data_IF_457738752490
#
_entry.id   IF_457738752490
#
_cell.length_a   1.000
_cell.length_b   1.000
_cell.length_c   1.000
_cell.angle_alpha   90.00
_cell.angle_beta   90.00
_cell.angle_gamma   90.00
#
_symmetry.space_group_name_H-M   'P 1'
#
loop_
_entity.id
_entity.type
_entity.pdbx_description
1 polymer ?
#
# COMPACT_ATOMS: atom_id res chain seq x y z
N UNK A 1 -0.69 -80.02 -64.25
CA UNK A 1 -2.10 -79.42 -63.86
C UNK A 1 -1.67 -77.56 -63.38
N UNK A 2 -2.53 -76.81 -64.58
CA UNK A 2 -2.61 -75.80 -64.99
C UNK A 2 -3.64 -74.83 -63.81
N UNK A 3 -3.16 -73.80 -63.16
CA UNK A 3 -4.10 -73.45 -62.62
C UNK A 3 -4.67 -72.06 -63.56
N UNK A 4 -6.08 -72.10 -62.81
CA UNK A 4 -7.60 -71.25 -64.12
C UNK A 4 -6.93 -69.90 -64.06
N UNK A 5 -6.93 -68.91 -65.03
CA UNK A 5 -7.32 -67.73 -65.31
C UNK A 5 -8.54 -67.12 -64.66
N UNK A 6 -8.60 -66.30 -63.51
CA UNK A 6 -9.87 -65.53 -63.57
C UNK A 6 -10.27 -64.40 -64.24
N UNK A 7 -11.87 -65.00 -64.73
CA UNK A 7 -12.56 -64.11 -65.58
C UNK A 7 -12.52 -62.43 -65.27
N UNK A 8 -12.03 -61.54 -66.15
CA UNK A 8 -12.32 -59.95 -66.03
C UNK A 8 -14.05 -59.92 -65.76
N UNK A 9 -14.62 -59.45 -64.92
CA UNK A 9 -15.66 -58.65 -65.52
C UNK A 9 -16.40 -57.47 -66.44
N UNK A 10 -17.43 -58.10 -66.98
CA UNK A 10 -17.98 -57.11 -68.36
C UNK A 10 -18.04 -55.19 -67.78
N UNK A 11 -18.01 -54.37 -68.37
CA UNK A 11 -18.15 -53.13 -68.14
C UNK A 11 -19.24 -52.90 -68.14
N UNK A 12 -19.66 -52.07 -66.58
CA UNK A 12 -21.53 -51.75 -66.67
C UNK A 12 -21.74 -50.46 -67.72
N UNK A 13 -23.03 -50.42 -68.50
CA UNK A 13 -23.00 -49.20 -69.56
C UNK A 13 -23.48 -48.04 -68.09
N UNK A 14 -22.57 -46.92 -68.83
CA UNK A 14 -23.34 -46.08 -68.53
C UNK A 14 -24.12 -45.70 -68.45
N UNK A 15 -24.69 -45.10 -67.43
CA UNK A 15 -26.14 -44.83 -66.91
C UNK A 15 -25.99 -43.44 -67.79
N UNK A 16 -27.26 -43.08 -68.99
CA UNK A 16 -27.62 -41.88 -70.05
C UNK A 16 -28.18 -40.68 -68.80
N UNK A 17 -28.28 -40.83 -67.50
CA UNK A 17 -28.40 -39.54 -66.83
C UNK A 17 -27.14 -38.41 -66.76
N UNK A 18 -27.74 -36.93 -67.87
CA UNK A 18 -27.25 -35.90 -67.13
C UNK A 18 -26.38 -35.74 -65.67
N UNK A 19 -25.48 -35.17 -65.60
CA UNK A 19 -24.50 -35.43 -64.66
C UNK A 19 -25.43 -33.41 -63.82
N UNK A 20 -25.28 -33.83 -62.35
CA UNK A 20 -25.37 -32.14 -61.82
C UNK A 20 -24.75 -31.01 -62.49
N UNK A 21 -23.59 -31.39 -63.33
CA UNK A 21 -23.18 -29.87 -63.94
C UNK A 21 -23.47 -30.10 -64.94
N UNK A 22 -24.31 -30.54 -65.64
CA UNK A 22 -25.01 -30.48 -66.94
C UNK A 22 -26.34 -29.85 -67.13
N UNK A 23 -26.67 -30.73 -65.89
CA UNK A 23 -28.25 -29.94 -65.57
C UNK A 23 -28.27 -28.53 -65.15
N UNK A 24 -27.16 -28.17 -64.48
CA UNK A 24 -26.81 -26.79 -64.18
C UNK A 24 -26.37 -26.17 -65.30
N UNK A 25 -25.77 -26.30 -66.40
CA UNK A 25 -25.38 -25.37 -67.74
C UNK A 25 -26.78 -25.55 -68.27
N UNK A 26 -27.62 -26.41 -68.23
CA UNK A 26 -29.01 -26.41 -69.16
C UNK A 26 -29.78 -25.50 -68.84
N UNK A 27 -30.11 -25.53 -67.16
CA UNK A 27 -30.93 -24.69 -66.79
C UNK A 27 -30.62 -22.96 -66.93
N UNK A 28 -29.06 -22.59 -66.88
CA UNK A 28 -28.80 -21.41 -66.98
C UNK A 28 -28.63 -21.04 -68.72
N UNK A 29 -28.40 -22.16 -69.59
CA UNK A 29 -28.96 -21.74 -70.78
C UNK A 29 -30.94 -21.78 -70.94
N UNK A 30 -31.14 -22.29 -70.56
CA UNK A 30 -33.00 -22.32 -70.59
C UNK A 30 -33.55 -20.94 -69.94
N UNK A 31 -32.46 -20.46 -68.70
CA UNK A 31 -32.75 -19.33 -68.21
C UNK A 31 -32.43 -18.10 -69.18
N UNK A 32 -31.44 -18.29 -70.03
CA UNK A 32 -30.99 -16.79 -70.86
C UNK A 32 -31.56 -16.92 -72.32
N UNK A 33 -32.74 -17.75 -73.07
CA UNK A 33 -33.06 -17.95 -73.96
C UNK A 33 -34.43 -17.59 -72.93
N UNK A 34 -34.80 -17.92 -72.07
CA UNK A 34 -36.71 -17.17 -71.95
C UNK A 34 -36.11 -15.99 -71.21
N UNK A 35 -34.95 -15.15 -70.51
CA UNK A 35 -34.74 -13.57 -70.75
C UNK A 35 -34.34 -13.22 -71.82
N UNK A 36 -34.01 -13.68 -72.93
CA UNK A 36 -33.79 -13.09 -74.11
C UNK A 36 -35.06 -13.10 -75.01
N UNK A 37 -36.40 -14.11 -75.07
CA UNK A 37 -37.38 -13.96 -75.33
C UNK A 37 -38.03 -12.59 -74.87
N UNK A 38 -38.12 -12.69 -73.55
CA UNK A 38 -38.31 -11.53 -73.06
C UNK A 38 -38.29 -10.14 -73.58
N UNK A 39 -36.75 -10.27 -73.85
CA UNK A 39 -36.20 -8.99 -74.31
C UNK A 39 -37.02 -8.53 -75.45
N UNK A 40 -36.82 -9.83 -76.76
CA UNK A 40 -37.72 -9.22 -77.74
C UNK A 40 -39.49 -9.06 -77.67
N UNK A 41 -40.01 -9.38 -76.40
CA UNK A 41 -41.50 -8.82 -76.27
C UNK A 41 -42.33 -10.11 -76.78
N UNK A 42 -41.61 -11.35 -76.84
CA UNK A 42 -42.00 -12.58 -77.21
C UNK A 42 -42.64 -13.67 -75.60
N UNK A 43 -42.92 -13.35 -74.85
CA UNK A 43 -43.42 -14.50 -73.93
C UNK A 43 -44.95 -15.33 -74.75
N UNK A 44 -44.53 -16.11 -74.98
CA UNK A 44 -45.47 -17.21 -75.16
C UNK A 44 -45.80 -17.69 -73.84
N UNK A 45 -47.45 -17.86 -73.65
CA UNK A 45 -48.02 -18.26 -72.80
C UNK A 45 -47.71 -19.56 -71.92
N UNK A 46 -46.94 -19.76 -71.01
CA UNK A 46 -46.47 -21.09 -70.45
C UNK A 46 -47.60 -21.87 -70.37
N UNK A 47 -48.64 -22.17 -69.81
CA UNK A 47 -49.87 -22.95 -70.18
C UNK A 47 -49.68 -24.11 -70.04
N UNK A 48 -48.48 -25.04 -70.66
CA UNK A 48 -48.25 -26.49 -71.16
C UNK A 48 -46.70 -26.84 -70.83
N UNK A 49 -46.01 -26.02 -70.03
CA UNK A 49 -44.43 -26.60 -70.08
C UNK A 49 -44.20 -27.34 -68.57
N UNK A 50 -44.51 -28.65 -68.30
CA UNK A 50 -44.00 -29.39 -67.12
C UNK A 50 -43.02 -28.59 -65.97
N UNK A 51 -43.19 -28.05 -64.88
CA UNK A 51 -42.18 -27.88 -64.29
C UNK A 51 -41.20 -29.04 -63.51
N UNK A 52 -39.91 -28.34 -63.81
CA UNK A 52 -38.61 -28.76 -63.40
C UNK A 52 -39.13 -29.94 -62.46
N UNK A 53 -39.07 -31.20 -62.32
CA UNK A 53 -39.35 -32.41 -61.23
C UNK A 53 -38.25 -31.67 -60.37
N UNK A 54 -38.31 -31.09 -59.53
CA UNK A 54 -37.75 -30.89 -58.48
C UNK A 54 -38.00 -32.11 -57.32
N UNK A 55 -36.96 -32.83 -56.92
CA UNK A 55 -36.93 -33.71 -55.97
C UNK A 55 -36.81 -33.08 -54.69
N UNK A 56 -38.66 -32.88 -54.50
CA UNK A 56 -39.48 -32.46 -53.09
C UNK A 56 -38.60 -32.57 -51.92
N UNK A 57 -38.02 -33.91 -51.99
CA UNK A 57 -37.48 -34.49 -50.77
C UNK A 57 -35.55 -33.35 -50.40
N UNK A 58 -35.37 -33.50 -52.14
CA UNK A 58 -33.89 -32.88 -51.84
C UNK A 58 -34.00 -31.09 -51.58
N UNK A 59 -35.35 -30.77 -51.87
CA UNK A 59 -35.28 -29.21 -51.50
C UNK A 59 -36.22 -28.77 -49.77
N UNK A 60 -36.48 -30.06 -49.18
CA UNK A 60 -36.53 -30.00 -47.83
C UNK A 60 -35.90 -30.39 -47.37
N UNK A 61 -34.66 -31.04 -47.82
CA UNK A 61 -33.24 -31.62 -46.86
C UNK A 61 -32.42 -30.23 -46.80
N UNK A 62 -32.29 -29.56 -48.48
CA UNK A 62 -31.50 -28.13 -48.40
C UNK A 62 -32.25 -27.33 -47.41
N UNK A 63 -33.11 -26.95 -47.14
CA UNK A 63 -34.00 -26.12 -45.84
C UNK A 63 -33.29 -26.38 -44.62
N UNK A 64 -33.63 -28.13 -44.16
CA UNK A 64 -33.44 -27.90 -43.06
C UNK A 64 -31.91 -28.00 -42.69
N UNK A 65 -31.32 -28.16 -43.51
CA UNK A 65 -29.43 -27.79 -43.15
C UNK A 65 -29.27 -26.34 -43.25
N UNK A 66 -29.93 -25.61 -43.98
CA UNK A 66 -30.07 -24.02 -43.82
C UNK A 66 -30.37 -23.60 -41.70
N UNK A 67 -31.54 -24.13 -42.23
CA UNK A 67 -31.67 -23.98 -40.43
C UNK A 67 -31.54 -24.86 -39.64
N UNK A 68 -30.29 -25.96 -40.27
CA UNK A 68 -29.43 -26.50 -38.81
C UNK A 68 -28.38 -25.17 -38.62
N UNK A 69 -28.29 -24.79 -39.77
CA UNK A 69 -26.13 -23.72 -39.74
C UNK A 69 -27.32 -22.58 -39.33
N UNK A 70 -28.18 -22.17 -39.44
CA UNK A 70 -28.61 -20.87 -38.81
C UNK A 70 -28.83 -21.17 -36.70
N UNK A 71 -29.11 -22.33 -36.50
CA UNK A 71 -29.31 -22.61 -35.06
C UNK A 71 -28.10 -22.87 -34.56
N UNK A 72 -27.13 -23.41 -35.01
CA UNK A 72 -25.33 -23.73 -35.03
C UNK A 72 -24.98 -22.15 -34.62
N UNK A 73 -25.35 -20.96 -35.51
CA UNK A 73 -24.66 -19.73 -35.87
C UNK A 73 -25.19 -19.19 -34.51
N UNK A 74 -26.73 -19.23 -33.82
CA UNK A 74 -27.46 -18.80 -32.88
C UNK A 74 -26.50 -19.28 -31.37
N UNK A 75 -26.66 -20.47 -31.34
CA UNK A 75 -25.33 -20.99 -30.46
C UNK A 75 -24.10 -20.54 -30.36
N UNK A 76 -23.54 -19.99 -31.49
CA UNK A 76 -22.12 -19.91 -31.18
C UNK A 76 -21.85 -18.45 -30.91
N UNK A 77 -23.34 -17.58 -31.09
CA UNK A 77 -23.24 -16.05 -31.00
C UNK A 77 -23.27 -15.92 -29.52
N UNK A 78 -24.28 -16.63 -28.90
CA UNK A 78 -24.32 -16.98 -27.27
C UNK A 78 -23.04 -16.89 -26.66
N UNK A 79 -22.75 -18.42 -26.96
CA UNK A 79 -21.91 -18.62 -26.31
C UNK A 79 -20.24 -17.25 -25.94
N UNK A 80 -19.95 -16.86 -27.63
CA UNK A 80 -19.36 -15.64 -27.77
C UNK A 80 -19.75 -13.99 -26.86
N UNK A 81 -20.62 -13.75 -27.24
CA UNK A 81 -21.20 -12.93 -26.43
C UNK A 81 -21.60 -12.59 -24.51
N UNK A 82 -21.83 -14.65 -24.30
CA UNK A 82 -22.59 -14.59 -22.54
C UNK A 82 -21.09 -15.51 -21.99
N UNK A 83 -19.86 -15.31 -22.52
CA UNK A 83 -18.50 -16.53 -22.17
C UNK A 83 -19.44 -17.95 -21.76
N UNK A 84 -20.33 -18.19 -22.14
CA UNK A 84 -20.99 -19.69 -21.71
C UNK A 84 -22.05 -19.78 -22.59
N UNK A 85 -22.11 -21.58 -22.41
CA UNK A 85 -22.76 -22.13 -23.74
C UNK A 85 -24.31 -21.53 -22.95
N UNK A 86 -25.46 -21.80 -23.74
CA UNK A 86 -26.83 -21.81 -23.69
C UNK A 86 -27.56 -22.97 -23.12
N UNK A 87 -27.87 -23.07 -22.52
CA UNK A 87 -29.29 -24.22 -21.78
C UNK A 87 -30.40 -23.89 -22.69
N UNK A 88 -31.11 -25.10 -22.91
CA UNK A 88 -32.43 -24.15 -23.14
C UNK A 88 -33.51 -23.31 -22.96
N UNK A 89 -33.57 -23.21 -21.76
CA UNK A 89 -34.37 -22.10 -20.59
C UNK A 89 -33.62 -21.26 -20.89
N UNK A 90 -32.58 -20.80 -21.48
CA UNK A 90 -32.06 -19.73 -21.78
C UNK A 90 -32.52 -18.98 -22.81
N UNK A 91 -32.94 -19.62 -23.96
CA UNK A 91 -33.68 -18.94 -25.17
C UNK A 91 -35.52 -19.28 -25.18
N UNK A 92 -35.63 -20.28 -23.90
CA UNK A 92 -36.87 -19.98 -23.86
C UNK A 92 -37.76 -18.50 -23.61
N UNK A 93 -38.69 -18.56 -24.70
CA UNK A 93 -39.49 -17.13 -24.20
C UNK A 93 -38.78 -15.82 -25.14
N UNK A 94 -37.30 -15.41 -25.23
CA UNK A 94 -36.74 -14.60 -25.85
C UNK A 94 -36.83 -14.25 -27.60
N UNK A 95 -37.70 -13.26 -27.83
CA UNK A 95 -37.71 -12.86 -29.11
C UNK A 95 -36.52 -12.87 -29.92
N UNK A 96 -35.63 -12.74 -29.41
CA UNK A 96 -34.13 -12.78 -29.83
C UNK A 96 -33.07 -13.23 -30.46
N UNK A 97 -33.61 -14.63 -30.23
CA UNK A 97 -33.09 -16.05 -30.03
C UNK A 97 -33.83 -17.08 -30.33
N UNK A 98 -33.90 -18.53 -30.95
CA UNK A 98 -34.85 -19.10 -31.92
C UNK A 98 -35.06 -20.35 -30.84
N UNK A 99 -36.31 -20.97 -30.71
CA UNK A 99 -37.20 -21.15 -29.66
C UNK A 99 -36.40 -22.91 -29.56
N UNK A 100 -35.69 -23.24 -27.96
CA UNK A 100 -35.08 -24.44 -27.78
C UNK A 100 -35.79 -25.97 -28.85
N UNK A 101 -37.07 -26.00 -29.42
CA UNK A 101 -38.03 -26.68 -29.80
C UNK A 101 -37.56 -27.06 -31.37
N UNK A 102 -36.58 -25.99 -31.86
CA UNK A 102 -35.47 -26.00 -32.98
C UNK A 102 -34.85 -26.77 -32.72
N UNK A 103 -34.16 -27.06 -32.33
CA UNK A 103 -32.73 -28.02 -32.14
C UNK A 103 -33.17 -29.59 -31.57
N UNK A 104 -34.81 -29.89 -31.12
CA UNK A 104 -35.21 -31.04 -30.70
C UNK A 104 -35.69 -31.40 -32.31
N UNK A 105 -36.06 -30.60 -33.21
CA UNK A 105 -36.53 -31.04 -35.08
C UNK A 105 -35.85 -31.12 -35.39
N UNK A 106 -34.26 -30.77 -35.34
CA UNK A 106 -32.75 -30.35 -36.66
C UNK A 106 -32.21 -31.53 -35.76
N UNK A 107 -31.75 -31.47 -34.74
CA UNK A 107 -30.38 -32.27 -33.66
C UNK A 107 -31.10 -33.14 -33.35
N UNK A 108 -32.68 -33.49 -33.21
CA UNK A 108 -33.14 -34.64 -32.38
C UNK A 108 -33.00 -34.32 -31.18
N UNK A 109 -32.20 -33.49 -30.66
CA UNK A 109 -31.94 -32.97 -28.95
C UNK A 109 -31.78 -32.20 -28.94
N UNK A 110 -31.43 -31.43 -27.33
CA UNK A 110 -30.41 -30.38 -27.60
C UNK A 110 -29.18 -30.62 -26.99
N UNK A 111 -28.88 -31.65 -26.51
CA UNK A 111 -27.27 -32.79 -25.98
C UNK A 111 -26.93 -32.60 -27.93
N UNK A 112 -28.11 -33.19 -28.97
CA UNK A 112 -27.18 -33.41 -30.29
C UNK A 112 -27.05 -31.98 -31.28
N UNK A 113 -27.42 -30.49 -30.74
CA UNK A 113 -27.27 -29.34 -31.06
C UNK A 113 -25.54 -29.18 -30.55
N UNK A 114 -25.72 -29.11 -28.95
CA UNK A 114 -24.11 -29.39 -28.64
C UNK A 114 -23.28 -29.88 -28.92
N UNK A 115 -23.41 -31.32 -29.33
CA UNK A 115 -22.52 -32.03 -30.06
C UNK A 115 -21.94 -31.98 -31.09
N UNK A 116 -22.96 -31.34 -31.79
CA UNK A 116 -22.91 -30.52 -33.27
C UNK A 116 -21.71 -29.43 -33.92
N UNK A 117 -22.54 -28.98 -32.19
CA UNK A 117 -21.44 -27.87 -32.36
C UNK A 117 -19.78 -27.58 -32.12
N UNK A 118 -19.47 -28.61 -31.80
CA UNK A 118 -18.02 -28.84 -30.96
C UNK A 118 -17.35 -27.50 -30.61
N UNK A 119 -18.19 -27.05 -29.92
CA UNK A 119 -18.01 -25.88 -28.75
C UNK A 119 -17.11 -25.84 -27.76
N UNK A 120 -17.58 -27.52 -27.12
CA UNK A 120 -17.06 -27.84 -25.81
C UNK A 120 -15.56 -28.80 -26.61
N UNK A 121 -15.55 -28.84 -27.37
CA UNK A 121 -14.54 -29.76 -28.03
C UNK A 121 -13.23 -28.95 -28.33
N UNK A 122 -13.50 -27.25 -28.49
CA UNK A 122 -13.12 -26.21 -29.12
C UNK A 122 -12.01 -25.27 -28.68
N UNK A 123 -10.96 -24.94 -29.17
CA UNK A 123 -10.47 -23.72 -29.10
C UNK A 123 -10.83 -21.91 -28.86
N UNK A 124 -11.75 -22.29 -29.21
CA UNK A 124 -12.85 -21.32 -28.87
C UNK A 124 -13.22 -20.83 -27.41
N UNK A 125 -13.73 -22.07 -26.31
CA UNK A 125 -13.66 -21.72 -25.31
C UNK A 125 -12.24 -21.17 -24.44
N UNK A 126 -11.42 -21.99 -24.80
CA UNK A 126 -9.89 -21.93 -24.20
C UNK A 126 -9.60 -20.04 -24.48
N UNK A 127 -9.38 -19.57 -26.20
CA UNK A 127 -9.50 -18.50 -26.15
C UNK A 127 -10.60 -17.06 -25.60
N UNK A 128 -11.70 -17.45 -25.02
CA UNK A 128 -12.52 -16.65 -24.90
C UNK A 128 -11.93 -16.53 -23.18
N UNK A 129 -11.48 -17.32 -22.34
CA UNK A 129 -11.44 -17.37 -21.02
C UNK A 129 -9.60 -16.55 -21.28
N UNK A 130 -8.93 -16.85 -22.06
CA UNK A 130 -7.38 -16.43 -22.24
C UNK A 130 -7.83 -14.75 -22.35
N UNK A 131 -9.03 -14.38 -23.37
CA UNK A 131 -9.34 -12.80 -23.52
C UNK A 131 -10.41 -12.42 -22.27
N UNK A 132 -10.59 -13.32 -21.12
CA UNK A 132 -11.21 -12.48 -20.01
C UNK A 132 -10.20 -12.28 -19.23
N UNK A 133 -9.13 -12.95 -19.10
CA UNK A 133 -8.14 -13.19 -18.57
C UNK A 133 -7.07 -12.08 -18.80
N UNK A 134 -6.91 -11.48 -19.95
CA UNK A 134 -5.82 -10.64 -20.55
C UNK A 134 -6.85 -9.30 -20.41
N UNK A 135 -8.20 -9.17 -20.09
CA UNK A 135 -8.58 -8.11 -19.81
C UNK A 135 -9.01 -7.79 -18.40
N UNK A 136 -8.98 -8.86 -17.50
CA UNK A 136 -8.95 -8.90 -15.78
C UNK A 136 -7.24 -8.41 -15.43
N UNK A 137 -6.11 -8.71 -16.48
CA UNK A 137 -4.88 -8.33 -15.70
C UNK A 137 -4.49 -6.71 -16.27
N UNK A 138 -5.52 -7.02 -17.75
CA UNK A 138 -5.12 -5.19 -18.23
C UNK A 138 -5.29 -4.08 -17.06
N UNK A 139 -7.22 -4.81 -16.47
CA UNK A 139 -7.64 -3.76 -15.32
C UNK A 139 -6.76 -3.39 -14.05
N UNK A 140 -6.44 -4.44 -13.34
CA UNK A 140 -5.61 -4.94 -12.91
C UNK A 140 -4.12 -4.16 -12.65
N UNK A 141 -3.54 -3.63 -14.07
CA UNK A 141 -2.81 -3.01 -14.28
C UNK A 141 -2.69 -1.77 -13.93
N UNK A 142 -4.07 -1.36 -14.58
CA UNK A 142 -4.55 0.14 -14.85
C UNK A 142 -4.78 0.81 -13.32
N UNK A 143 -5.27 -0.16 -12.39
CA UNK A 143 -5.97 0.32 -11.03
C UNK A 143 -4.52 0.46 -10.09
N UNK A 144 -3.64 -0.53 -10.94
CA UNK A 144 -2.03 -0.14 -10.47
C UNK A 144 -1.18 1.05 -10.26
N UNK A 145 -1.27 1.70 -11.95
CA UNK A 145 -1.06 2.27 -12.48
C UNK A 145 -1.85 3.57 -11.66
N UNK A 146 -2.69 4.14 -12.08
CA UNK A 146 -3.89 4.84 -11.27
C UNK A 146 -3.27 4.96 -9.65
N UNK A 147 -3.05 3.59 -8.94
CA UNK A 147 -2.41 4.21 -7.21
C UNK A 147 -1.24 4.68 -7.17
N UNK A 148 -0.15 4.27 -8.43
CA UNK A 148 1.18 4.73 -8.24
C UNK A 148 0.65 6.26 -8.65
N UNK A 149 0.25 6.79 -9.40
CA UNK A 149 0.43 8.33 -9.78
C UNK A 149 -0.74 8.96 -8.76
N UNK A 150 -1.77 8.34 -8.30
CA UNK A 150 -1.72 9.35 -6.75
C UNK A 150 -0.74 9.49 -5.63
N UNK A 151 -0.18 8.19 -5.51
CA UNK A 151 1.34 8.81 -4.59
C UNK A 151 2.10 9.13 -4.97
N UNK A 152 2.08 9.67 -6.38
CA UNK A 152 2.99 10.60 -6.98
C UNK A 152 2.76 12.02 -6.50
N UNK A 153 1.12 12.00 -6.96
CA UNK A 153 0.88 13.54 -6.36
C UNK A 153 0.65 13.86 -4.76
N UNK A 154 0.60 12.56 -4.39
CA UNK A 154 0.75 12.81 -2.46
C UNK A 154 2.28 13.32 -2.42
N UNK A 155 2.89 12.96 -2.61
CA UNK A 155 4.78 12.85 -2.73
C UNK A 155 5.38 14.67 -3.10
N UNK A 156 4.42 14.62 -4.75
CA UNK A 156 4.89 16.06 -4.75
C UNK A 156 3.93 17.14 -4.17
N UNK A 157 3.01 16.98 -3.35
CA UNK A 157 2.37 17.85 -2.28
C UNK A 157 3.26 18.02 -0.92
N UNK A 158 3.59 16.69 0.00
CA UNK A 158 4.30 16.99 1.03
C UNK A 158 5.58 17.26 0.22
N UNK A 159 6.42 17.03 -0.53
CA UNK A 159 7.40 17.71 -1.31
C UNK A 159 7.82 19.42 -1.48
N UNK A 160 6.40 19.96 -1.87
CA UNK A 160 6.43 20.90 -1.66
C UNK A 160 5.92 21.79 -0.64
N UNK A 161 5.25 21.45 0.66
CA UNK A 161 4.94 21.60 1.70
C UNK A 161 6.65 21.37 2.52
N UNK A 162 7.23 20.74 2.36
CA UNK A 162 8.48 20.41 3.50
C UNK A 162 9.61 21.72 2.52
N UNK A 163 9.40 22.01 1.23
CA UNK A 163 9.80 23.32 0.96
C UNK A 163 9.87 24.54 1.49
N UNK A 164 8.71 24.49 1.79
CA UNK A 164 7.56 25.67 1.98
C UNK A 164 8.24 25.78 4.04
N UNK A 165 8.66 25.36 4.74
CA UNK A 165 9.09 24.68 6.00
C UNK A 165 10.57 24.77 6.27
N UNK A 166 11.03 24.68 5.35
CA UNK A 166 12.47 25.22 4.74
C UNK A 166 12.49 26.26 4.61
N UNK A 167 12.27 27.09 3.93
CA UNK A 167 12.07 28.24 3.54
C UNK A 167 11.66 29.32 4.57
N UNK A 168 10.40 29.30 5.24
CA UNK A 168 10.87 29.70 6.90
C UNK A 168 10.99 29.58 7.65
N UNK A 169 11.72 28.39 8.02
CA UNK A 169 12.64 28.06 9.46
C UNK A 169 14.34 28.91 8.73
N UNK A 170 14.60 29.04 6.95
CA UNK A 170 15.94 30.02 6.52
C UNK A 170 15.45 31.38 7.04
N UNK A 171 14.47 32.03 6.88
CA UNK A 171 13.81 33.15 6.97
C UNK A 171 14.20 33.52 7.88
N UNK A 172 13.37 32.78 9.40
CA UNK A 172 13.37 32.77 10.87
C UNK A 172 14.71 32.80 11.27
N UNK A 173 15.62 31.63 10.72
CA UNK A 173 17.15 31.87 11.34
C UNK A 173 17.89 33.34 10.87
N UNK A 174 17.53 34.03 9.12
CA UNK A 174 18.40 34.86 9.32
C UNK A 174 17.90 36.60 9.94
N UNK A 175 16.41 36.40 10.71
CA UNK A 175 16.14 37.20 10.88
C UNK A 175 16.51 37.06 12.52
N UNK A 176 16.56 35.88 12.99
CA UNK A 176 17.38 36.04 14.15
C UNK A 176 19.33 36.32 14.30
N UNK A 177 19.90 36.08 12.97
CA UNK A 177 21.03 36.71 13.23
C UNK A 177 21.25 37.64 13.02
N UNK A 178 20.38 38.73 11.94
CA UNK A 178 20.34 40.16 11.62
C UNK A 178 19.61 40.76 13.20
N UNK A 179 19.07 40.29 14.31
CA UNK A 179 18.51 40.78 15.57
C UNK A 179 20.03 40.61 16.58
N UNK A 180 20.33 39.43 16.00
CA UNK A 180 21.68 39.07 16.77
C UNK A 180 23.13 39.77 16.72
N UNK A 181 23.49 40.47 15.32
CA UNK A 181 24.09 41.74 14.94
C UNK A 181 23.67 42.84 15.37
N UNK A 182 22.28 43.56 15.12
CA UNK A 182 22.04 44.35 15.72
C UNK A 182 22.27 44.66 17.25
N UNK A 183 22.01 43.88 18.28
CA UNK A 183 22.55 43.67 19.28
C UNK A 183 23.67 43.86 20.09
N UNK A 184 24.61 42.84 19.01
CA UNK A 184 26.00 43.17 19.28
C UNK A 184 26.24 44.45 19.17
N UNK A 185 25.75 45.13 17.64
CA UNK A 185 26.53 46.90 17.30
C UNK A 185 26.03 47.47 18.47
N UNK A 186 24.65 47.10 19.27
CA UNK A 186 24.50 48.35 20.10
C UNK A 186 25.20 48.09 21.38
N UNK A 187 25.62 46.94 22.12
CA UNK A 187 26.99 46.74 23.14
C UNK A 187 27.76 47.25 22.81
N UNK A 188 28.57 47.05 21.72
CA UNK A 188 29.21 47.98 21.02
C UNK A 188 29.47 49.64 21.23
N UNK A 189 28.32 50.34 20.78
CA UNK A 189 27.79 51.69 21.03
C UNK A 189 28.25 52.30 22.20
N UNK A 190 27.26 51.20 23.45
CA UNK A 190 27.34 51.15 24.63
C UNK A 190 28.41 51.16 25.37
N UNK A 191 29.27 50.38 25.14
CA UNK A 191 30.59 50.14 25.67
C UNK A 191 31.74 51.54 25.48
N UNK A 192 31.38 51.86 23.46
CA UNK A 192 32.18 52.69 23.10
C UNK A 192 31.84 54.35 24.10
N UNK A 193 30.18 54.48 24.76
CA UNK A 193 29.93 55.46 25.70
C UNK A 193 30.66 55.43 26.50
N UNK A 194 30.48 54.42 27.42
CA UNK A 194 30.89 54.32 28.75
C UNK A 194 32.58 54.76 28.53
N UNK A 195 33.27 54.51 27.23
CA UNK A 195 34.43 54.87 27.62
C UNK A 195 34.83 56.17 27.55
N UNK A 196 34.11 57.17 26.94
CA UNK A 196 34.02 58.11 26.78
C UNK A 196 33.93 59.15 27.67
N UNK A 197 32.30 58.40 29.08
CA UNK A 197 32.33 58.52 30.00
C UNK A 197 32.85 58.40 31.31
N UNK A 198 33.53 57.55 31.05
CA UNK A 198 34.82 57.47 31.67
C UNK A 198 36.02 58.32 31.61
N UNK A 199 36.31 58.40 30.44
CA UNK A 199 37.58 59.17 29.98
C UNK A 199 37.29 60.97 30.52
N UNK A 200 35.70 61.56 30.17
CA UNK A 200 35.64 62.71 30.61
C UNK A 200 35.53 62.82 32.73
N UNK A 201 34.87 61.53 33.09
CA UNK A 201 34.92 61.54 34.67
C UNK A 201 36.42 61.67 35.08
N UNK A 202 37.37 60.83 34.40
CA UNK A 202 38.87 60.87 35.34
C UNK A 202 39.36 62.39 34.30
N UNK A 203 39.19 62.89 33.59
CA UNK A 203 39.23 64.30 33.35
C UNK A 203 38.92 65.49 33.98
N UNK A 204 37.50 65.29 34.76
CA UNK A 204 37.04 66.11 35.41
C UNK A 204 37.66 65.60 37.14
N UNK A 205 37.94 64.80 37.63
CA UNK A 205 38.16 64.20 38.41
C UNK A 205 39.98 64.87 39.01
N UNK A 206 40.77 64.72 37.41
CA UNK A 206 41.96 65.72 37.68
C UNK A 206 42.03 66.84 37.84
N UNK A 207 40.96 67.50 36.97
CA UNK A 207 40.83 68.76 37.51
C UNK A 207 40.17 69.65 38.64
N UNK A 208 39.43 68.46 39.47
CA UNK A 208 38.93 68.53 40.57
C UNK A 208 40.25 68.48 41.80
N UNK A 209 41.17 67.44 41.30
CA UNK A 209 42.87 67.21 42.25
C UNK A 209 43.29 68.61 42.14
N UNK A 210 43.29 69.06 41.44
CA UNK A 210 43.78 70.15 41.10
C UNK A 210 43.50 71.54 41.42
N UNK A 211 42.03 72.14 41.88
CA UNK A 211 41.26 72.46 42.14
C UNK A 211 40.76 72.73 43.94
N UNK A 212 41.04 71.57 44.41
CA UNK A 212 40.78 71.36 45.74
C UNK A 212 42.28 71.92 46.81
N UNK A 213 42.18 73.06 47.79
CA UNK A 213 42.35 73.93 49.06
C UNK A 213 40.83 72.50 49.80
N UNK A 214 41.90 71.56 50.97
CA UNK A 214 40.90 71.11 51.77
C UNK A 214 39.98 71.58 51.85
N UNK A 215 38.56 70.94 51.31
CA UNK A 215 37.26 71.45 51.73
C UNK A 215 36.63 69.91 52.16
N UNK A 216 36.21 69.46 53.59
CA UNK A 216 35.42 68.19 53.74
C UNK A 216 34.04 68.31 53.20
N UNK A 217 34.21 67.69 52.17
CA UNK A 217 32.19 67.44 51.76
C UNK A 217 31.20 66.70 52.65
N UNK A 218 29.95 67.49 52.92
CA UNK A 218 28.98 66.78 54.25
C UNK A 218 29.16 65.21 53.57
N UNK A 219 29.20 64.34 54.60
CA UNK A 219 28.24 63.55 54.58
C UNK A 219 27.50 63.32 53.72
N UNK A 220 27.04 61.87 52.78
CA UNK A 220 25.89 61.94 52.42
C UNK A 220 24.61 61.93 53.12
N UNK A 221 23.09 62.73 52.64
CA UNK A 221 22.42 62.71 53.66
C UNK A 221 21.94 61.05 54.01
N UNK A 222 22.11 60.97 55.22
CA UNK A 222 21.27 60.02 55.77
C UNK A 222 20.18 58.91 55.48
N UNK A 223 19.05 60.61 55.13
CA UNK A 223 17.79 60.32 54.79
C UNK A 223 17.49 59.20 53.52
N UNK A 224 18.32 59.98 52.81
CA UNK A 224 18.63 59.62 51.13
C UNK A 224 19.01 58.22 51.02
N UNK A 225 20.36 58.05 51.75
CA UNK A 225 20.90 56.22 51.82
C UNK A 225 19.54 55.93 52.48
N UNK A 226 18.97 56.04 54.01
CA UNK A 226 17.81 55.27 54.36
C UNK A 226 17.33 54.79 53.08
N UNK A 227 16.65 55.87 52.77
CA UNK A 227 15.37 55.82 51.54
C UNK A 227 15.79 54.82 50.48
N UNK A 228 16.75 54.81 49.93
CA UNK A 228 17.43 53.77 48.92
C UNK A 228 17.82 52.55 49.50
N UNK A 229 17.70 52.34 50.41
CA UNK A 229 17.66 51.29 51.14
C UNK A 229 16.66 50.33 51.44
N UNK A 230 15.78 50.88 52.08
CA UNK A 230 14.06 50.91 52.02
C UNK A 230 13.43 50.71 50.72
N UNK A 231 13.96 51.05 49.91
CA UNK A 231 13.30 50.78 48.41
C UNK A 231 13.97 49.45 48.08
N UNK A 232 15.01 49.56 48.13
CA UNK A 232 15.68 48.05 47.88
C UNK A 232 14.96 46.60 48.48
N UNK A 233 14.66 47.01 49.77
CA UNK A 233 14.29 46.21 50.38
C UNK A 233 12.74 45.73 50.28
N UNK A 234 11.85 46.84 50.13
CA UNK A 234 10.79 46.62 49.29
C UNK A 234 10.76 46.17 47.80
N UNK A 235 11.49 46.51 47.23
CA UNK A 235 12.05 46.07 45.68
C UNK A 235 12.09 44.15 45.69
N UNK A 236 13.17 43.86 46.61
CA UNK A 236 13.35 42.79 47.12
C UNK A 236 11.95 41.33 47.85
N UNK A 237 11.44 42.07 48.55
CA UNK A 237 9.93 41.72 49.18
C UNK A 237 9.17 41.68 48.05
N UNK A 238 9.10 42.68 47.21
CA UNK A 238 8.10 42.28 45.85
C UNK A 238 8.48 40.89 45.19
N UNK A 239 9.72 41.11 44.84
CA UNK A 239 9.75 40.04 44.14
C UNK A 239 10.04 38.60 44.37
N UNK A 240 10.25 38.29 46.20
CA UNK A 240 9.79 37.48 46.80
C UNK A 240 8.28 36.72 46.88
N UNK A 241 7.28 37.85 47.17
CA UNK A 241 6.04 37.73 46.56
C UNK A 241 5.63 37.12 45.25
N UNK A 242 6.15 37.86 43.98
CA UNK A 242 5.73 37.77 42.85
C UNK A 242 6.49 35.95 43.28
N UNK A 243 7.44 35.82 43.32
CA UNK A 243 8.38 33.74 42.88
C UNK A 243 7.45 33.23 43.63
N UNK A 244 6.64 33.44 45.03
CA UNK A 244 5.70 32.76 45.55
C UNK A 244 4.47 32.69 45.18
N UNK A 245 3.66 33.62 44.57
CA UNK A 245 2.57 33.62 43.53
C UNK A 245 2.90 32.39 42.55
N UNK A 246 4.15 32.50 41.92
CA UNK A 246 4.56 31.97 40.65
C UNK A 246 4.12 29.87 40.92
N UNK A 247 5.12 29.92 42.72
CA UNK A 247 4.69 28.77 42.62
C UNK A 247 3.37 28.18 43.15
N UNK A 248 2.79 29.10 43.82
CA UNK A 248 1.09 28.55 44.16
C UNK A 248 0.63 28.27 42.67
N UNK A 249 0.10 29.27 41.54
CA UNK A 249 -0.11 29.05 40.57
C UNK A 249 0.69 27.50 39.82
N UNK A 250 2.06 27.32 39.85
CA UNK A 250 2.52 25.83 39.46
C UNK A 250 2.05 24.94 39.99
N UNK A 251 1.64 25.00 41.56
CA UNK A 251 0.94 23.86 41.76
C UNK A 251 -0.51 23.77 41.96
N UNK A 252 -1.04 24.97 42.12
CA UNK A 252 -2.76 24.77 40.83
C UNK A 252 -2.64 24.08 39.54
N UNK A 253 -1.67 24.69 38.62
CA UNK A 253 -1.82 23.93 37.12
C UNK A 253 -1.41 22.22 37.61
N UNK A 254 -0.45 21.98 38.79
CA UNK A 254 0.03 20.78 38.57
C UNK A 254 -1.31 20.05 39.29
N UNK A 255 -2.00 20.36 40.02
CA UNK A 255 -3.10 19.65 40.70
C UNK A 255 -4.15 19.48 39.96
N UNK A 256 -4.61 20.33 38.46
CA UNK A 256 -5.17 20.47 37.24
C UNK A 256 -5.07 19.42 36.17
N UNK A 257 -3.57 19.32 36.30
CA UNK A 257 -3.12 17.99 35.31
C UNK A 257 -3.34 16.80 36.01
N UNK A 258 -3.26 16.52 36.69
CA UNK A 258 -3.42 15.27 37.68
C UNK A 258 -5.03 14.93 37.28
N UNK A 259 -6.20 15.90 37.61
CA UNK A 259 -7.33 15.66 37.76
C UNK A 259 -7.65 15.81 36.23
N UNK A 260 -6.94 16.50 35.23
CA UNK A 260 -7.32 15.83 33.74
C UNK A 260 -6.57 14.25 33.32
N UNK A 261 -5.48 13.89 33.65
CA UNK A 261 -5.16 13.00 33.73
C UNK A 261 -5.75 11.48 34.29
N UNK A 262 -6.59 12.01 35.34
CA UNK A 262 -7.87 11.22 35.76
C UNK A 262 -9.15 10.57 34.96
N UNK A 263 -9.56 11.91 34.44
CA UNK A 263 -10.36 12.29 33.85
C UNK A 263 -10.51 11.38 32.52
N UNK A 264 -8.96 11.44 32.02
CA UNK A 264 -9.09 10.91 30.33
C UNK A 264 -8.43 9.71 30.65
N UNK A 265 -8.07 8.83 31.81
CA UNK A 265 -8.04 7.32 32.03
C UNK A 265 -9.35 6.93 32.14
N UNK A 266 -10.59 7.91 32.86
CA UNK A 266 -12.11 6.94 33.01
C UNK A 266 -12.20 7.04 31.90
N UNK A 267 -12.16 8.31 31.02
CA UNK A 267 -12.85 8.42 29.85
C UNK A 267 -12.43 7.33 28.35
N UNK A 268 -11.15 6.77 28.68
CA UNK A 268 -10.76 5.85 28.11
C UNK A 268 -10.73 4.28 28.28
N UNK A 269 -11.18 4.38 29.91
CA UNK A 269 -11.80 2.91 29.78
C UNK A 269 -13.21 2.77 29.96
N UNK A 270 -14.34 3.77 29.63
CA UNK A 270 -15.56 4.07 29.42
C UNK A 270 -15.45 3.53 27.90
N UNK A 271 -14.68 4.45 27.01
CA UNK A 271 -14.69 3.76 25.41
C UNK A 271 -14.20 2.22 25.28
N UNK A 272 -13.41 2.40 26.12
CA UNK A 272 -13.15 0.81 25.74
C UNK A 272 -13.98 -0.47 26.43
N UNK A 273 -14.48 0.29 27.29
CA UNK A 273 -16.20 -0.71 28.12
C UNK A 273 -17.39 -0.41 26.67
N UNK A 274 -17.50 0.57 25.65
CA UNK A 274 -18.08 0.59 25.10
C UNK A 274 -17.87 0.10 23.59
N UNK A 275 -16.72 0.09 23.33
CA UNK A 275 -15.83 -0.65 21.83
C UNK A 275 -16.18 -2.52 22.44
N UNK A 276 -16.24 -2.82 23.69
CA UNK A 276 -16.62 -4.35 23.86
C UNK A 276 -18.19 -4.71 23.29
N UNK A 277 -19.10 -4.17 23.11
CA UNK A 277 -19.84 -3.72 22.48
C UNK A 277 -20.51 -4.99 21.62
N UNK A 278 -19.52 -4.75 20.27
CA UNK A 278 -19.79 -5.45 18.94
C UNK A 278 -19.00 -6.53 18.39
N UNK A 279 -19.74 -7.72 18.82
CA UNK A 279 -19.42 -9.07 18.50
C UNK A 279 -17.74 -10.17 18.22
N UNK A 280 -17.86 -11.13 19.22
CA UNK A 280 -17.45 -11.99 18.60
C UNK A 280 -16.55 -12.83 19.61
N UNK A 281 -16.85 -13.84 20.69
CA UNK A 281 -15.93 -14.63 21.94
C UNK A 281 -15.37 -15.28 20.77
N UNK A 282 -13.54 -15.30 21.20
CA UNK A 282 -13.09 -16.41 21.03
C UNK A 282 -12.44 -16.95 22.40
N UNK A 283 -12.82 -18.33 23.11
CA UNK A 283 -12.05 -19.23 23.97
C UNK A 283 -11.17 -18.42 25.01
N UNK A 284 -11.30 -18.19 26.06
CA UNK A 284 -10.85 -17.88 27.31
C UNK A 284 -9.44 -18.73 27.53
N UNK A 285 -8.50 -18.31 26.84
CA UNK A 285 -6.55 -17.67 26.89
C UNK A 285 -6.82 -17.17 28.29
N UNK A 286 -6.14 -17.59 29.70
CA UNK A 286 -5.73 -17.59 30.79
C UNK A 286 -5.24 -15.92 30.72
N UNK A 287 -5.69 -14.64 30.97
CA UNK A 287 -4.69 -13.62 30.30
C UNK A 287 -3.79 -13.48 30.81
N UNK A 288 -3.00 -13.47 30.40
CA UNK A 288 -1.33 -13.61 30.19
C UNK A 288 -1.39 -12.18 30.93
N UNK A 289 -0.32 -12.41 32.29
CA UNK A 289 -0.50 -10.76 32.28
C UNK A 289 0.79 -10.06 31.89
N UNK A 290 0.57 -9.13 31.66
CA UNK A 290 1.54 -8.35 31.06
C UNK A 290 2.87 -8.20 31.11
N UNK A 291 4.03 -8.32 30.63
CA UNK A 291 5.02 -8.32 30.85
C UNK A 291 5.40 -6.54 31.54
N UNK A 292 6.23 -6.47 32.93
CA UNK A 292 6.45 -5.18 33.36
C UNK A 292 7.42 -4.05 32.78
N UNK A 293 8.59 -5.20 31.87
CA UNK A 293 9.46 -4.29 31.57
C UNK A 293 10.18 -4.47 29.72
N UNK A 294 10.47 -3.48 28.90
CA UNK A 294 10.64 -4.22 27.89
C UNK A 294 11.92 -5.12 27.58
N UNK A 295 12.96 -5.60 28.87
CA UNK A 295 13.75 -6.93 28.97
C UNK A 295 12.49 -8.13 28.93
N UNK A 296 11.95 -7.97 30.41
CA UNK A 296 10.96 -8.63 30.24
C UNK A 296 10.09 -9.48 29.04
N UNK A 297 9.70 -8.33 28.24
CA UNK A 297 8.94 -8.80 27.20
C UNK A 297 9.91 -9.30 26.20
N UNK A 298 11.48 -8.52 26.02
CA UNK A 298 12.08 -9.88 24.91
C UNK A 298 12.39 -10.85 25.74
N UNK A 299 12.61 -11.28 26.83
CA UNK A 299 13.15 -12.75 27.79
C UNK A 299 11.76 -13.76 27.47
N UNK A 300 10.45 -13.34 27.29
CA UNK A 300 9.62 -14.29 27.20
C UNK A 300 9.60 -14.39 25.96
N UNK A 301 9.42 -13.54 24.80
CA UNK A 301 9.37 -13.43 23.73
C UNK A 301 10.72 -14.65 22.83
N UNK A 302 11.99 -14.40 23.73
CA UNK A 302 13.10 -15.41 23.34
C UNK A 302 12.77 -16.71 23.41
N UNK A 303 12.20 -17.26 24.71
CA UNK A 303 11.64 -17.99 25.46
C UNK A 303 10.73 -18.92 24.11
N UNK A 304 9.84 -18.33 23.80
CA UNK A 304 8.98 -18.42 23.24
C UNK A 304 8.76 -18.65 21.50
N UNK A 305 9.80 -17.94 21.18
CA UNK A 305 10.53 -17.61 19.90
C UNK A 305 10.74 -19.47 19.37
N UNK A 306 9.94 -19.91 17.94
CA UNK A 306 10.71 -20.77 16.87
C UNK A 306 11.25 -20.41 16.27
N UNK A 307 11.64 -19.07 15.55
CA UNK A 307 11.79 -18.98 14.39
C UNK A 307 12.70 -17.85 14.66
N UNK A 308 12.45 -16.72 15.33
CA UNK A 308 13.06 -15.23 15.67
C UNK A 308 14.43 -15.83 16.63
N UNK A 309 15.33 -15.06 16.55
CA UNK A 309 16.90 -15.16 16.42
C UNK A 309 16.84 -13.81 17.69
N UNK A 310 17.54 -13.82 18.74
CA UNK A 310 17.99 -12.94 19.89
C UNK A 310 19.20 -12.70 19.61
N UNK A 311 20.30 -11.48 19.54
CA UNK A 311 21.11 -10.94 19.83
C UNK A 311 21.46 -10.52 21.45
N UNK A 312 22.90 -11.36 21.65
CA UNK A 312 22.73 -10.69 23.34
C UNK A 312 23.02 -8.97 23.37
N UNK A 313 23.23 -7.91 22.69
CA UNK A 313 22.77 -6.53 22.17
C UNK A 313 20.59 -6.38 22.41
N UNK A 314 20.49 -7.37 22.13
CA UNK A 314 19.03 -7.01 22.07
C UNK A 314 18.54 -6.93 23.40
N UNK A 315 19.27 -7.88 24.38
CA UNK A 315 18.57 -8.03 25.70
C UNK A 315 19.27 -6.32 26.84
N UNK A 316 20.53 -6.26 26.17
CA UNK A 316 20.96 -5.06 26.79
C UNK A 316 20.62 -3.52 26.59
N UNK A 317 20.15 -4.10 25.32
CA UNK A 317 19.45 -2.27 25.01
C UNK A 317 18.13 -2.71 25.44
N UNK A 318 17.40 -3.79 25.60
CA UNK A 318 15.86 -3.25 26.44
C UNK A 318 15.81 -3.22 28.19
N UNK A 319 16.91 -3.51 28.34
CA UNK A 319 17.69 -3.45 29.92
C UNK A 319 16.92 -1.55 30.23
N UNK A 320 17.59 -0.81 29.61
CA UNK A 320 17.92 -0.06 29.49
C UNK A 320 16.47 1.05 28.54
N UNK A 321 15.57 0.59 28.20
CA UNK A 321 14.60 1.31 27.30
C UNK A 321 13.47 1.66 28.12
N UNK A 322 13.56 2.94 28.26
CA UNK A 322 12.40 3.64 29.31
C UNK A 322 10.46 4.02 28.95
N UNK A 323 10.67 2.17 28.11
CA UNK A 323 9.85 2.55 26.88
C UNK A 323 8.25 1.89 27.67
N UNK A 324 6.64 2.86 27.76
CA UNK A 324 6.18 2.42 28.90
C UNK A 324 5.11 1.36 28.59
N UNK A 325 4.85 0.59 27.15
CA UNK A 325 4.62 -0.29 26.73
C UNK A 325 4.77 -1.58 26.44
N UNK A 326 5.69 -2.03 27.61
CA UNK A 326 6.00 -3.17 27.18
C UNK A 326 5.45 -4.65 26.67
N UNK A 327 4.09 -4.46 26.57
CA UNK A 327 3.19 -5.36 26.40
C UNK A 327 2.84 -5.69 24.87
N UNK A 328 3.02 -4.42 24.38
CA UNK A 328 3.11 -3.51 22.56
C UNK A 328 4.80 -4.68 21.80
N UNK A 329 5.98 -4.41 22.47
CA UNK A 329 7.04 -5.26 22.32
C UNK A 329 6.65 -6.60 22.02
N UNK A 330 6.27 -7.29 23.13
CA UNK A 330 6.02 -9.14 23.18
C UNK A 330 5.16 -8.94 22.20
N UNK A 331 4.18 -8.65 22.56
CA UNK A 331 2.85 -8.54 20.84
C UNK A 331 4.03 -8.20 19.51
N UNK A 332 4.70 -7.60 19.14
CA UNK A 332 5.11 -7.39 17.71
C UNK A 332 6.32 -8.13 17.72
N UNK A 333 7.18 -8.75 18.84
CA UNK A 333 8.27 -9.64 18.76
C UNK A 333 7.43 -11.24 18.43
N UNK A 334 6.56 -11.44 18.95
CA UNK A 334 5.72 -12.63 18.80
C UNK A 334 4.98 -12.16 16.96
N UNK A 335 4.56 -11.10 16.15
CA UNK A 335 4.36 -11.15 14.97
C UNK A 335 5.60 -11.30 14.52
N UNK A 336 6.83 -10.75 14.28
CA UNK A 336 8.03 -11.20 14.39
C UNK A 336 8.50 -12.68 14.21
N UNK A 337 7.90 -13.51 15.19
CA UNK A 337 8.55 -14.69 14.69
C UNK A 337 7.66 -15.55 13.87
N UNK A 338 6.36 -14.98 13.56
CA UNK A 338 5.69 -15.72 12.80
C UNK A 338 6.18 -15.20 11.04
N UNK A 339 6.66 -13.66 11.00
CA UNK A 339 7.28 -13.30 9.88
C UNK A 339 8.82 -14.12 9.85
N UNK A 340 9.58 -14.40 10.33
CA UNK A 340 10.87 -15.23 10.60
C UNK A 340 10.52 -16.44 9.69
N UNK A 341 9.62 -17.15 10.51
CA UNK A 341 8.80 -18.17 10.02
C UNK A 341 8.76 -18.58 8.80
N UNK A 342 8.19 -17.23 7.89
CA UNK A 342 7.94 -17.20 6.59
C UNK A 342 9.10 -16.94 5.45
N UNK A 343 9.95 -15.82 6.15
CA UNK A 343 11.14 -15.94 5.45
C UNK A 343 12.01 -16.57 5.70
N UNK A 344 12.00 -17.58 6.31
CA UNK A 344 13.34 -18.90 6.68
C UNK A 344 12.66 -19.89 5.50
N UNK A 345 11.38 -19.80 5.90
CA UNK A 345 10.63 -21.04 4.46
C UNK A 345 11.03 -20.72 3.11
N UNK A 346 11.75 -19.50 2.19
CA UNK A 346 12.45 -19.10 1.06
C UNK A 346 11.72 -18.34 0.13
N UNK A 347 10.13 -18.52 0.11
CA UNK A 347 9.46 -18.72 -0.98
C UNK A 347 8.43 -17.71 -0.77
N UNK A 348 8.64 -16.42 -0.13
CA UNK A 348 7.11 -15.51 0.44
C UNK A 348 6.42 -14.87 -0.60
N UNK A 349 6.40 -15.27 -2.17
CA UNK A 349 5.75 -14.67 -3.43
C UNK A 349 5.91 -13.02 -3.04
N UNK A 350 6.37 -12.45 -2.05
CA UNK A 350 6.36 -11.37 -2.11
C UNK A 350 7.11 -10.32 -1.09
N UNK A 351 7.03 -9.11 -0.81
CA UNK A 351 8.55 -8.10 -0.05
C UNK A 351 7.85 -8.74 1.65
N UNK A 352 9.31 -8.87 2.59
CA UNK A 352 9.88 -8.57 4.03
C UNK A 352 8.45 -7.70 4.06
N UNK A 353 8.16 -6.47 4.05
CA UNK A 353 7.43 -5.04 4.23
C UNK A 353 5.74 -6.13 4.03
N UNK A 354 5.93 -6.54 2.97
CA UNK A 354 4.46 -6.62 2.55
C UNK A 354 3.92 -7.92 3.61
N UNK A 355 4.87 -8.98 3.86
CA UNK A 355 4.58 -9.79 4.81
C UNK A 355 4.43 -9.50 5.92
N UNK A 356 4.80 -8.40 6.31
CA UNK A 356 4.70 -7.91 7.74
C UNK A 356 3.63 -6.84 7.92
N UNK A 357 2.79 -6.70 6.92
CA UNK A 357 2.39 -5.51 7.02
C UNK A 357 0.72 -6.63 7.01
N UNK A 358 0.62 -7.99 6.20
CA UNK A 358 -0.14 -8.63 6.87
C UNK A 358 -0.56 -9.38 7.97
N UNK A 359 0.90 -9.31 8.83
CA UNK A 359 1.06 -9.68 10.35
C UNK A 359 0.41 -8.81 11.28
N UNK A 360 0.11 -7.27 10.58
CA UNK A 360 -0.31 -6.44 11.35
C UNK A 360 0.62 -5.64 11.96
N UNK A 361 2.04 -5.60 11.17
CA UNK A 361 3.25 -4.67 11.39
C UNK A 361 3.26 -3.69 10.64
N UNK A 362 2.20 -2.45 10.93
CA UNK A 362 2.46 -1.22 10.42
C UNK A 362 3.34 -0.33 10.14
N UNK A 363 4.41 -0.44 10.59
CA UNK A 363 5.59 0.62 11.32
C UNK A 363 6.73 -0.47 10.71
N UNK A 364 6.92 -1.16 9.71
CA UNK A 364 8.18 -1.97 9.17
C UNK A 364 8.89 -1.08 7.95
N UNK A 365 10.26 -0.94 8.62
CA UNK A 365 11.02 -0.22 7.54
C UNK A 365 11.87 -0.93 6.80
N UNK A 366 12.11 -1.35 5.89
CA UNK A 366 13.19 -2.17 4.93
C UNK A 366 14.95 -1.95 5.53
N UNK A 367 15.32 -0.63 6.24
CA UNK A 367 16.57 -0.53 6.01
C UNK A 367 16.54 0.29 6.70
N UNK A 368 18.27 1.05 6.91
CA UNK A 368 18.45 2.12 7.33
C UNK A 368 19.33 2.69 6.76
N UNK A 369 19.26 4.13 6.41
CA UNK A 369 20.30 5.42 5.62
C UNK A 369 21.35 4.79 5.70
N UNK A 370 22.08 5.00 4.35
CA UNK A 370 24.12 4.49 4.20
C UNK A 370 24.45 5.57 4.98
N UNK A 371 24.20 6.69 5.04
CA UNK A 371 24.96 7.78 5.48
C UNK A 371 24.54 7.74 7.21
N UNK A 372 23.88 7.30 7.97
CA UNK A 372 23.49 6.83 9.28
C UNK A 372 24.29 5.78 9.47
N UNK A 373 24.41 4.60 8.50
CA UNK A 373 25.44 3.63 8.76
C UNK A 373 26.32 3.85 8.90
N UNK A 374 27.15 4.96 8.13
CA UNK A 374 28.78 4.79 8.06
C UNK A 374 29.05 5.95 9.06
N UNK A 375 27.81 6.72 9.19
CA UNK A 375 28.49 8.23 10.34
C UNK A 375 27.87 7.36 11.92
N UNK A 376 27.77 6.54 12.57
CA UNK A 376 27.35 5.75 13.56
C UNK A 376 27.46 4.54 13.63
N UNK A 377 28.50 3.62 12.87
CA UNK A 377 28.38 2.01 12.66
C UNK A 377 28.74 1.82 13.49
N UNK A 378 29.34 1.86 14.63
CA UNK A 378 29.01 1.41 16.13
C UNK A 378 28.27 1.47 16.51
N UNK A 379 26.89 1.84 16.57
CA UNK A 379 25.37 1.66 16.76
C UNK A 379 24.72 1.08 16.20
N UNK A 380 24.84 0.54 14.58
CA UNK A 380 24.74 0.45 13.62
C UNK A 380 25.33 -1.41 13.57
N UNK A 381 26.20 -1.68 14.34
CA UNK A 381 26.86 -3.04 14.03
C UNK A 381 26.49 -4.01 15.58
N UNK A 382 26.59 -5.28 15.72
CA UNK A 382 26.00 -5.96 16.14
C UNK A 382 27.25 -7.19 16.21
N UNK A 383 27.04 -8.16 17.33
CA UNK A 383 27.92 -9.19 17.68
C UNK A 383 26.57 -10.34 17.49
N UNK A 384 27.01 -10.99 16.47
CA UNK A 384 26.10 -12.50 16.47
C UNK A 384 26.66 -13.95 16.03
N UNK A 385 27.21 -15.16 17.10
CA UNK A 385 27.50 -16.10 16.89
C UNK A 385 29.41 -16.09 16.75
N UNK A 386 29.69 -14.95 17.16
CA UNK A 386 30.83 -14.34 16.48
C UNK A 386 31.61 -13.89 15.67
N UNK A 387 30.04 -13.16 15.01
CA UNK A 387 30.36 -12.12 14.08
C UNK A 387 29.97 -10.81 13.93
N UNK A 388 30.73 -9.80 13.21
CA UNK A 388 29.72 -8.69 12.79
C UNK A 388 28.63 -8.68 12.20
N UNK A 389 27.75 -7.92 12.47
CA UNK A 389 26.62 -8.06 11.92
C UNK A 389 25.98 -6.59 11.29
N UNK A 390 25.35 -6.18 10.59
CA UNK A 390 24.67 -4.58 10.51
C UNK A 390 23.73 -5.07 10.55
N UNK A 391 22.50 -3.62 11.41
CA UNK A 391 21.50 -3.85 11.64
C UNK A 391 20.80 -3.16 10.33
N UNK A 392 19.34 -3.61 9.66
CA UNK A 392 19.23 -3.37 8.65
C UNK A 392 17.38 -2.97 8.92
N UNK A 393 16.34 -3.65 8.86
CA UNK A 393 15.26 -3.42 9.00
C UNK A 393 15.06 -3.34 9.97
N UNK A 394 13.56 -2.47 10.58
CA UNK A 394 13.13 -1.73 11.63
C UNK A 394 11.98 -1.68 11.87
N UNK A 395 10.85 -1.93 13.07
CA UNK A 395 9.33 -1.70 13.51
C UNK A 395 9.57 -0.29 14.46
N UNK A 396 9.08 0.36 13.77
CA UNK A 396 8.80 1.75 15.20
C UNK A 396 7.37 1.58 15.51
N UNK A 397 7.57 1.38 16.73
CA UNK A 397 6.48 1.63 18.07
C UNK A 397 5.57 2.63 19.09
N UNK A 398 4.43 2.72 18.86
CA UNK A 398 4.35 4.06 19.73
C UNK A 398 4.27 5.19 18.47
N UNK A 399 3.55 6.22 19.37
CA UNK A 399 3.74 7.40 18.44
C UNK A 399 4.48 8.68 19.30
N UNK A 400 4.18 9.88 19.46
CA UNK A 400 4.82 11.02 19.90
C UNK A 400 6.22 11.27 20.27
N UNK A 401 6.97 12.19 21.49
CA UNK A 401 8.08 12.73 21.12
C UNK A 401 9.10 11.90 22.53
N UNK A 402 9.62 11.58 22.62
CA UNK A 402 10.99 11.19 23.68
C UNK A 402 10.78 9.53 24.02
N UNK A 403 11.85 9.20 24.45
CA UNK A 403 12.39 7.54 24.60
C UNK A 403 11.37 6.93 25.05
N UNK A 404 10.44 7.43 25.57
CA UNK A 404 9.13 6.95 26.90
C UNK A 404 7.90 6.57 26.16
N UNK A 405 7.60 6.92 24.99
CA UNK A 405 6.11 6.76 24.58
C UNK A 405 7.27 6.54 22.74
N UNK A 406 8.38 6.33 22.63
CA UNK A 406 8.49 5.80 21.27
C UNK A 406 9.64 4.60 21.49
N UNK A 407 9.40 3.58 20.85
CA UNK A 407 10.50 2.48 20.53
C UNK A 407 11.01 2.06 19.33
N UNK A 408 11.94 1.38 18.97
CA UNK A 408 12.09 0.51 17.75
C UNK A 408 13.12 -0.51 17.91
N UNK A 409 12.33 -1.51 17.31
CA UNK A 409 13.13 -3.20 17.37
C UNK A 409 13.60 -3.09 15.82
N UNK A 410 15.46 -3.33 16.30
CA UNK A 410 15.98 -3.09 15.19
C UNK A 410 16.29 -4.78 14.72
N UNK A 411 16.08 -5.32 13.52
CA UNK A 411 16.58 -6.78 13.26
C UNK A 411 17.81 -6.64 11.87
N UNK A 412 18.22 -7.86 11.64
CA UNK A 412 19.25 -8.10 10.58
C UNK A 412 18.46 -9.41 9.57
N UNK A 413 17.77 -9.19 8.94
CA UNK A 413 17.48 -10.23 7.38
C UNK A 413 18.57 -10.72 7.20
N UNK A 414 18.95 -12.37 7.51
CA UNK A 414 20.26 -12.48 6.80
C UNK A 414 19.68 -13.96 5.90
N UNK A 415 20.41 -13.48 4.61
CA UNK A 415 19.47 -14.50 3.68
C UNK A 415 20.55 -16.17 3.59
N UNK A 416 20.91 -16.07 4.18
CA UNK A 416 21.47 -17.95 4.39
C UNK A 416 22.97 -17.53 3.57
N UNK A 417 24.32 -17.83 3.97
CA UNK A 417 25.73 -18.02 3.50
C UNK A 417 26.79 -17.60 4.71
N UNK A 418 27.42 -17.93 4.27
CA UNK A 418 29.20 -17.87 5.07
C UNK A 418 28.74 -18.66 6.78
N UNK A 419 28.19 -19.88 6.37
CA UNK A 419 27.96 -20.61 7.88
C UNK A 419 27.40 -19.98 8.67
N UNK A 420 25.89 -18.98 8.64
CA UNK A 420 24.70 -18.72 9.27
C UNK A 420 23.53 -19.21 8.08
N UNK A 421 22.69 -19.73 9.14
CA UNK A 421 21.28 -20.07 8.49
C UNK A 421 20.56 -18.64 7.89
N UNK A 422 19.68 -18.85 6.71
CA UNK A 422 18.50 -17.79 6.68
C UNK A 422 17.59 -17.26 7.97
N UNK A 423 17.62 -16.32 8.54
CA UNK A 423 16.92 -16.17 8.99
C UNK A 423 16.44 -14.23 9.69
N UNK A 424 15.84 -14.04 10.44
CA UNK A 424 15.82 -12.70 11.42
C UNK A 424 16.45 -12.49 12.61
N UNK A 425 17.06 -11.94 12.76
CA UNK A 425 17.87 -11.86 14.26
C UNK A 425 17.77 -10.07 14.43
N UNK A 426 16.99 -10.16 16.34
CA UNK A 426 16.56 -9.01 16.61
C UNK A 426 17.97 -8.68 17.36
N UNK A 427 18.23 -7.15 17.22
CA UNK A 427 19.97 -6.86 17.29
C UNK A 427 19.70 -5.98 18.20
N UNK A 428 18.82 -4.55 18.32
CA UNK A 428 18.08 -3.68 19.30
C UNK A 428 16.65 -3.80 19.40
N UNK A 429 16.50 -3.57 21.00
CA UNK A 429 14.77 -3.48 21.25
C UNK A 429 15.09 -1.93 22.35
N UNK A 430 14.13 -0.87 21.62
CA UNK A 430 14.12 -0.01 22.82
C UNK A 430 14.50 1.24 22.26
N UNK A 431 15.32 2.18 22.87
CA UNK A 431 15.30 3.15 22.19
C UNK A 431 15.62 3.58 20.84
N UNK A 432 15.69 4.44 20.36
CA UNK A 432 15.99 4.50 18.71
C UNK A 432 17.67 4.99 18.79
N UNK A 433 18.19 4.53 17.88
CA UNK A 433 19.43 4.43 17.35
C UNK A 433 19.80 6.20 16.75
N UNK A 434 20.78 7.15 16.85
CA UNK A 434 21.25 8.10 16.31
C UNK A 434 21.15 7.80 14.89
N UNK A 435 20.43 8.83 14.54
CA UNK A 435 20.03 9.36 13.24
C UNK A 435 20.87 10.54 12.48
N UNK A 436 20.26 10.87 11.11
CA UNK A 436 21.09 12.13 10.50
C UNK A 436 20.82 13.23 11.13
N UNK A 437 19.80 13.07 11.58
CA UNK A 437 18.42 14.48 12.57
C UNK A 437 18.91 14.49 13.91
N UNK A 438 19.18 13.74 14.59
CA UNK A 438 19.68 13.62 16.31
C UNK A 438 20.91 13.81 16.24
#
# INVERSE_FOLDING_TARGET
MAKQKRRKPKPQQRSSEPTVAQQREEWRRAKAEDEALEELGLMLDLEGREPPKYDVIAGVDARDQIDRLELLLAYYRWTVLTGTTPLPEDWEGTEDWPHPDAANTLFGSWDGLVDSSRIEDGLLIELVDKALDAHAQLKARGEELDRRARGMDEDATKGAELRRQVELASQRRDELISRAQEAEGARDRALGESQRLRERAAALEAQLAEEQPEAQAPPPDFDDWLQGFEQQLAAQAATEAARDELHARLEELATERERDRQTITELSRLLAAADTDTEGAPAEAQAEEPPATVLEAVERAAAEAGHLRFAPRAFETAADSPFRRPGLVLKTLRQLDELAAKFEAGDMGMSLSQAAAGLGITQYKQGVSALARTRYEKDYTFSYDGRELLVGPHVGLGSGSGAAFVARIYLHAHEGGDGLDRGLIVAVVGRHLPDTTT
#
